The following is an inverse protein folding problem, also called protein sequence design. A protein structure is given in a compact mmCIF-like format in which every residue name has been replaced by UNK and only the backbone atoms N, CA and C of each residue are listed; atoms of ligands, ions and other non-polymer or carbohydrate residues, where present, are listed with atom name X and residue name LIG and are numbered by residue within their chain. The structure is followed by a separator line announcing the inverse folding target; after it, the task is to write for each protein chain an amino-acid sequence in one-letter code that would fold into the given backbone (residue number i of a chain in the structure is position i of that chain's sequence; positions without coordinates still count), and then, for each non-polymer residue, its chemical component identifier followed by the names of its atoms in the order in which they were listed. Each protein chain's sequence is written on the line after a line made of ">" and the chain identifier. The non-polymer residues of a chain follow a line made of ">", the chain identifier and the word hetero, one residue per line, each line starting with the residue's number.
data_IF_270262179589
#
_entry.id   IF_270262179589
#
_cell.length_a   1.000
_cell.length_b   1.000
_cell.length_c   1.000
_cell.angle_alpha   90.00
_cell.angle_beta   90.00
_cell.angle_gamma   90.00
#
_symmetry.space_group_name_H-M   'P 1'
#
loop_
_entity.id
_entity.type
_entity.pdbx_description
1 polymer ?
#
# COMPACT_ATOMS: atom_id res chain seq x y z
N UNK A 1 -8.00 8.08 6.53
CA UNK A 1 -7.06 7.90 7.59
C UNK A 1 -9.02 7.64 8.66
N UNK A 2 -10.28 7.29 7.85
CA UNK A 2 -11.42 7.13 8.90
C UNK A 2 -11.95 5.54 9.48
N UNK A 3 -11.36 5.08 8.59
CA UNK A 3 -11.54 3.08 8.53
C UNK A 3 -11.35 2.31 9.30
N UNK A 4 -10.42 2.57 10.43
CA UNK A 4 -9.85 2.27 11.58
C UNK A 4 -11.03 2.13 12.85
N UNK A 5 -11.74 3.08 13.44
CA UNK A 5 -12.55 3.45 14.41
C UNK A 5 -14.09 2.31 14.01
N UNK A 6 -13.99 2.39 12.83
CA UNK A 6 -15.24 1.56 12.89
C UNK A 6 -15.08 -0.41 13.21
N UNK A 7 -13.67 -0.16 12.47
CA UNK A 7 -13.08 -2.16 12.65
C UNK A 7 -12.88 -2.29 13.95
N UNK A 8 -12.29 -1.44 14.77
CA UNK A 8 -11.99 -1.56 16.44
C UNK A 8 -13.69 -1.76 17.30
N UNK A 9 -14.40 -0.72 16.85
CA UNK A 9 -16.17 -1.14 17.48
C UNK A 9 -16.52 -2.65 16.91
N UNK A 10 -16.22 -2.75 15.08
CA UNK A 10 -17.05 -4.27 15.28
C UNK A 10 -16.44 -5.35 15.79
N UNK A 11 -14.52 -5.32 16.05
CA UNK A 11 -14.12 -6.39 16.86
C UNK A 11 -14.65 -6.20 18.33
N UNK A 12 -14.71 -5.17 18.97
CA UNK A 12 -15.12 -5.53 20.47
C UNK A 12 -16.33 -5.54 20.76
N UNK A 13 -17.25 -5.63 19.57
CA UNK A 13 -19.04 -5.42 19.56
C UNK A 13 -19.25 -6.89 19.12
N UNK A 14 -18.37 -7.60 18.45
CA UNK A 14 -18.57 -9.35 17.57
C UNK A 14 -18.81 -10.07 18.95
N UNK A 15 -19.90 -10.60 19.04
CA UNK A 15 -20.68 -11.97 19.71
C UNK A 15 -20.13 -12.76 19.90
N UNK A 16 -19.06 -13.55 18.08
CA UNK A 16 -19.14 -14.49 17.59
C UNK A 16 -17.59 -14.95 17.71
N UNK A 17 -16.91 -13.98 18.13
CA UNK A 17 -15.47 -14.20 18.77
C UNK A 17 -15.45 -13.69 20.04
N UNK A 18 -14.19 -14.98 20.36
CA UNK A 18 -13.80 -15.12 21.62
C UNK A 18 -12.79 -14.47 22.00
N UNK A 19 -12.82 -13.83 23.56
CA UNK A 19 -12.02 -12.66 24.35
C UNK A 19 -10.38 -13.21 23.14
N UNK A 20 -10.08 -14.05 23.54
CA UNK A 20 -8.75 -14.20 23.28
C UNK A 20 -8.50 -13.92 21.60
N UNK A 21 -9.45 -14.82 20.93
CA UNK A 21 -9.51 -14.12 19.20
C UNK A 21 -9.62 -12.46 19.21
N UNK A 22 -10.22 -12.11 19.88
CA UNK A 22 -10.52 -10.52 20.10
C UNK A 22 -8.78 -9.80 20.55
N UNK A 23 -8.42 -10.26 21.31
CA UNK A 23 -7.07 -9.55 21.90
C UNK A 23 -6.11 -9.89 20.60
N UNK A 24 -6.38 -10.63 19.64
CA UNK A 24 -5.13 -11.16 18.62
C UNK A 24 -5.38 -10.39 17.87
N UNK A 25 -6.67 -10.09 17.20
CA UNK A 25 -7.11 -9.56 16.24
C UNK A 25 -6.46 -7.81 16.52
N UNK A 26 -6.97 -7.09 17.90
CA UNK A 26 -6.39 -5.90 18.32
C UNK A 26 -4.96 -5.70 18.19
N UNK A 27 -4.03 -6.95 18.76
CA UNK A 27 -2.75 -6.58 19.20
C UNK A 27 -1.94 -6.85 17.05
N UNK A 28 -2.56 -7.40 16.41
CA UNK A 28 -2.51 -7.33 14.89
C UNK A 28 -2.84 -5.81 14.29
N UNK A 29 -3.46 -5.54 14.39
CA UNK A 29 -4.20 -3.91 13.84
C UNK A 29 -3.36 -3.06 14.31
N UNK A 30 -3.15 -3.30 16.15
CA UNK A 30 -2.43 -2.15 16.35
C UNK A 30 -0.66 -2.40 15.97
N UNK A 31 -0.10 -3.47 15.55
CA UNK A 31 1.34 -3.62 15.16
C UNK A 31 1.10 -3.16 13.80
N UNK A 32 -0.01 -3.27 12.90
CA UNK A 32 -0.08 -2.80 11.36
C UNK A 32 0.16 -1.45 11.40
N UNK A 33 -0.50 -0.61 12.38
CA UNK A 33 -0.39 1.11 12.43
C UNK A 33 1.16 1.38 12.92
N UNK A 34 1.81 0.49 13.44
CA UNK A 34 3.46 1.11 13.68
C UNK A 34 4.05 0.90 11.82
N UNK A 35 3.55 -0.28 11.15
CA UNK A 35 4.12 -0.32 9.93
C UNK A 35 4.13 1.10 9.18
N UNK A 36 5.21 2.01 9.30
CA UNK A 36 5.85 3.23 8.27
C UNK A 36 5.94 2.55 7.03
N UNK A 37 4.76 2.86 5.89
CA UNK A 37 5.02 2.14 4.57
C UNK A 37 6.50 2.50 3.71
N UNK A 38 6.55 3.77 4.14
CA UNK A 38 7.98 4.67 3.90
C UNK A 38 9.12 3.78 4.62
N UNK A 39 9.67 3.23 5.68
CA UNK A 39 10.36 2.52 6.04
C UNK A 39 10.26 1.14 5.60
N UNK A 40 9.60 0.71 4.91
CA UNK A 40 9.51 -1.02 4.28
C UNK A 40 10.82 -0.83 3.05
N UNK A 41 11.98 -1.75 3.03
CA UNK A 41 12.61 -1.68 1.76
C UNK A 41 11.68 -2.08 0.60
N UNK A 42 12.09 -1.07 -0.39
CA UNK A 42 10.95 -1.03 -1.61
C UNK A 42 11.05 -2.65 -2.26
N UNK A 43 10.20 -3.70 -1.96
CA UNK A 43 10.04 -4.97 -2.04
C UNK A 43 10.37 -4.72 -4.04
N UNK A 44 10.57 -3.98 -4.42
CA UNK A 44 10.63 -4.57 -5.77
C UNK A 44 12.12 -3.34 -6.24
N UNK A 45 13.57 -4.21 -6.44
CA UNK A 45 14.73 -3.32 -6.54
C UNK A 45 14.48 -3.03 -7.86
N UNK A 46 13.44 -3.63 -8.58
CA UNK A 46 13.43 -3.41 -10.25
C UNK A 46 11.88 -2.62 -10.36
N UNK A 47 11.38 -2.35 -9.51
CA UNK A 47 10.37 -0.95 -9.65
C UNK A 47 10.40 -0.01 -10.24
N UNK A 48 9.55 0.58 -11.29
CA UNK A 48 10.26 1.40 -12.37
C UNK A 48 9.22 2.65 -11.68
N UNK A 49 9.26 2.59 -10.52
CA UNK A 49 8.23 3.09 -9.97
C UNK A 49 8.71 4.24 -8.58
N UNK A 50 8.44 5.55 -8.37
CA UNK A 50 8.91 6.35 -7.48
C UNK A 50 8.32 6.16 -5.69
N UNK A 51 6.58 6.19 -6.47
CA UNK A 51 6.03 5.57 -5.11
C UNK A 51 4.67 5.42 -5.90
N UNK A 52 3.28 5.52 -5.11
CA UNK A 52 1.84 5.69 -5.21
C UNK A 52 1.09 7.17 -4.82
N UNK A 53 0.72 7.55 -5.64
CA UNK A 53 0.02 8.37 -5.62
C UNK A 53 -1.16 8.61 -4.76
N UNK A 54 -0.98 9.26 -3.81
CA UNK A 54 -1.84 9.09 -2.59
C UNK A 54 -3.58 9.61 -2.05
N UNK A 55 -3.84 10.19 -3.59
CA UNK A 55 -5.29 10.29 -3.80
C UNK A 55 -5.61 9.45 -4.70
N UNK A 56 -5.15 8.64 -5.33
CA UNK A 56 -5.43 7.72 -6.01
C UNK A 56 -5.59 6.39 -6.09
N UNK A 57 -4.14 5.96 -5.19
CA UNK A 57 -3.70 5.07 -5.26
C UNK A 57 -3.01 4.22 -6.61
N UNK A 58 -2.64 5.46 -7.66
CA UNK A 58 -2.06 4.50 -8.44
C UNK A 58 -0.26 4.78 -8.65
N UNK A 59 0.38 3.84 -8.96
CA UNK A 59 1.69 4.25 -9.02
C UNK A 59 2.14 5.16 -9.66
N UNK A 60 3.27 5.87 -9.57
CA UNK A 60 4.05 7.05 -10.20
C UNK A 60 5.01 6.74 -10.45
N UNK A 61 5.79 6.50 -12.25
CA UNK A 61 6.30 5.55 -12.87
C UNK A 61 7.81 6.72 -12.62
N UNK A 62 8.84 5.92 -12.44
CA UNK A 62 10.08 6.80 -12.43
C UNK A 62 10.63 7.60 -13.18
N UNK A 63 11.05 8.37 -13.51
CA UNK A 63 11.47 9.26 -14.60
C UNK A 63 12.03 8.90 -16.00
N UNK A 64 13.22 7.90 -15.43
CA UNK A 64 13.69 7.15 -16.22
C UNK A 64 13.22 5.80 -16.95
N UNK A 65 11.44 5.45 -16.61
CA UNK A 65 11.06 5.04 -17.28
C UNK A 65 10.05 5.46 -17.90
N UNK A 66 10.10 7.09 -17.94
CA UNK A 66 8.96 7.77 -18.53
C UNK A 66 9.81 8.34 -19.75
N UNK A 67 11.26 8.01 -19.28
CA UNK A 67 12.41 8.68 -20.75
C UNK A 67 12.14 7.27 -21.60
N UNK A 68 12.36 6.36 -21.42
CA UNK A 68 12.42 5.04 -21.92
C UNK A 68 10.74 4.82 -22.83
N UNK A 69 10.06 4.48 -22.04
CA UNK A 69 8.86 4.94 -22.75
C UNK A 69 8.89 5.90 -23.88
N UNK A 70 9.21 7.23 -23.77
CA UNK A 70 9.37 8.11 -24.89
C UNK A 70 10.12 7.66 -25.91
N UNK A 71 11.27 7.10 -25.64
CA UNK A 71 12.50 6.83 -26.94
C UNK A 71 11.87 5.86 -27.36
N UNK A 72 11.10 4.75 -26.87
CA UNK A 72 10.81 4.03 -27.50
C UNK A 72 9.25 3.82 -28.89
N UNK A 73 8.19 4.73 -28.24
CA UNK A 73 7.23 5.20 -29.30
C UNK A 73 7.71 6.74 -29.92
N UNK A 74 8.80 7.08 -29.78
CA UNK A 74 9.37 8.43 -30.52
C UNK A 74 10.21 7.47 -31.63
N UNK A 75 10.67 6.63 -31.10
CA UNK A 75 12.05 6.41 -32.37
C UNK A 75 12.13 4.97 -32.79
N UNK A 76 11.72 4.06 -32.38
CA UNK A 76 11.85 2.76 -32.46
C UNK A 76 10.28 2.11 -32.70
N UNK A 77 9.69 2.54 -32.20
CA UNK A 77 8.31 1.96 -32.98
C UNK A 77 7.42 3.02 -33.21
N UNK A 78 7.93 3.68 -34.29
CA UNK A 78 8.00 4.18 -35.69
C UNK A 78 7.29 3.21 -36.17
N UNK A 79 6.32 2.74 -36.50
CA UNK A 79 5.71 1.92 -37.76
C UNK A 79 5.37 2.93 -38.98
#
# INVERSE_FOLDING_TARGET
>A
MTDNKKEKDLIENSKTLSDAKKKEMKANMDQQKEIKPEDRPDSDLYAKTEGQDPETGIEIPTEEAVEEAKEWVDNENRM
#
